data_IF_641633063665
#
_entry.id   IF_641633063665
#
_cell.length_a   1.000
_cell.length_b   1.000
_cell.length_c   1.000
_cell.angle_alpha   90.00
_cell.angle_beta   90.00
_cell.angle_gamma   90.00
#
_symmetry.space_group_name_H-M   'P 1'
#
loop_
_entity.id
_entity.type
_entity.pdbx_description
1 polymer ?
#
# COMPACT_ATOMS: atom_id res chain seq x y z
N UNK A 1 22.15 -2.25 7.95
CA UNK A 1 21.41 -0.80 7.50
C UNK A 1 20.99 -0.69 6.12
N UNK A 2 22.31 -1.21 5.23
CA UNK A 2 22.15 -0.31 3.90
C UNK A 2 21.65 -1.43 3.16
N UNK A 3 21.46 -2.54 3.29
CA UNK A 3 20.60 -3.32 2.36
C UNK A 3 18.83 -3.25 1.99
N UNK A 4 18.46 -2.94 3.62
CA UNK A 4 17.31 -2.33 3.06
C UNK A 4 16.90 -1.66 2.27
N UNK A 5 17.82 -0.35 1.68
CA UNK A 5 17.49 0.75 0.87
C UNK A 5 17.25 0.02 -0.68
N UNK A 6 18.48 -0.97 -0.95
CA UNK A 6 18.43 -1.85 -1.84
C UNK A 6 17.02 -2.46 -2.94
N UNK A 7 16.18 -2.68 -1.51
CA UNK A 7 14.91 -3.15 -1.79
C UNK A 7 13.26 -2.27 -1.99
N UNK A 8 13.46 -1.10 -1.22
CA UNK A 8 12.60 -0.01 -1.30
C UNK A 8 12.80 1.08 -2.78
N UNK A 9 11.87 0.50 -3.28
CA UNK A 9 11.40 1.09 -4.81
C UNK A 9 11.45 2.60 -4.60
N UNK A 10 11.92 3.07 -5.84
CA UNK A 10 12.30 4.85 -5.64
C UNK A 10 10.83 5.14 -5.96
N UNK A 11 10.26 6.29 -5.36
CA UNK A 11 9.05 7.52 -5.67
C UNK A 11 8.80 7.01 -7.37
N UNK A 12 9.64 6.73 -8.27
CA UNK A 12 9.70 7.12 -9.71
C UNK A 12 9.18 5.62 -9.82
N UNK A 13 10.10 4.49 -9.58
CA UNK A 13 9.51 3.43 -9.60
C UNK A 13 8.52 2.87 -9.18
N UNK A 14 7.97 2.88 -8.07
CA UNK A 14 6.46 3.27 -7.70
C UNK A 14 5.45 3.95 -8.67
N UNK A 15 5.59 4.69 -8.59
CA UNK A 15 4.96 5.36 -10.04
C UNK A 15 4.28 4.64 -11.64
N UNK A 16 5.78 4.19 -11.79
CA UNK A 16 6.01 3.53 -13.28
C UNK A 16 5.26 1.93 -13.07
N UNK A 17 5.39 1.12 -11.82
CA UNK A 17 5.02 0.10 -10.98
C UNK A 17 3.18 0.23 -11.23
N UNK A 18 2.68 1.49 -10.54
CA UNK A 18 1.51 1.98 -10.66
C UNK A 18 0.82 1.92 -11.86
N UNK A 19 1.62 2.91 -12.45
CA UNK A 19 0.68 3.05 -13.98
C UNK A 19 0.81 1.43 -14.74
N UNK A 20 2.00 0.55 -14.61
CA UNK A 20 1.81 -0.59 -15.23
C UNK A 20 0.77 -1.82 -14.53
N UNK A 21 0.50 -1.68 -13.44
CA UNK A 21 -0.64 -2.67 -13.11
C UNK A 21 -2.11 -2.05 -13.40
N UNK A 22 -2.06 -0.77 -13.51
CA UNK A 22 -3.41 -0.07 -14.39
C UNK A 22 -3.67 -0.50 -15.49
N UNK A 23 -2.69 -0.18 -16.25
CA UNK A 23 -2.82 -0.72 -17.77
C UNK A 23 -2.91 -2.00 -18.23
N UNK A 24 -2.26 -2.90 -17.05
CA UNK A 24 -2.62 -4.77 -17.06
C UNK A 24 -4.02 -5.28 -16.56
N UNK A 25 -4.64 -3.85 -15.36
CA UNK A 25 -5.67 -4.44 -15.32
C UNK A 25 -7.32 -3.64 -16.02
N UNK A 26 -6.66 -3.28 -16.97
CA UNK A 26 -7.38 -2.70 -18.13
C UNK A 26 -7.37 -3.22 -19.51
N UNK A 27 -6.47 -3.84 -19.38
CA UNK A 27 -5.93 -5.05 -20.99
C UNK A 27 -6.38 -5.85 -20.60
N UNK A 28 -6.53 -6.58 -19.75
CA UNK A 28 -6.52 -7.88 -18.94
C UNK A 28 -7.68 -8.56 -18.72
N UNK A 29 -8.27 -7.67 -17.68
CA UNK A 29 -9.61 -7.46 -17.23
C UNK A 29 -10.84 -6.41 -17.52
N UNK A 30 -10.63 -5.79 -18.10
CA UNK A 30 -11.52 -4.80 -18.49
C UNK A 30 -11.76 -3.44 -17.20
N UNK A 31 -11.08 -3.53 -16.42
CA UNK A 31 -11.25 -3.03 -14.89
C UNK A 31 -10.33 -1.43 -15.01
N UNK A 32 -10.90 -0.47 -14.90
CA UNK A 32 -10.43 0.61 -14.63
C UNK A 32 -10.13 1.46 -13.43
N UNK A 33 -9.09 1.53 -13.01
CA UNK A 33 -8.77 2.09 -11.49
C UNK A 33 -8.48 3.26 -11.73
N UNK A 34 -8.84 4.07 -10.99
CA UNK A 34 -8.98 5.72 -10.61
C UNK A 34 -7.77 6.21 -9.74
N UNK A 35 -7.39 7.11 -9.65
CA UNK A 35 -6.69 7.74 -8.46
C UNK A 35 -7.26 7.58 -7.04
N UNK A 36 -8.77 8.14 -7.25
CA UNK A 36 -9.41 8.20 -5.95
C UNK A 36 -9.66 6.69 -5.46
N UNK A 37 -10.61 5.89 -6.10
CA UNK A 37 -10.56 4.38 -5.64
C UNK A 37 -9.05 4.36 -4.71
N UNK A 38 -8.10 4.02 -5.77
CA UNK A 38 -6.56 4.11 -5.63
C UNK A 38 -6.34 4.49 -3.74
N UNK A 39 -6.90 5.95 -3.68
CA UNK A 39 -6.49 6.65 -2.21
C UNK A 39 -7.33 6.20 -1.22
N UNK A 40 -8.16 5.67 -1.94
CA UNK A 40 -9.54 5.12 -0.74
C UNK A 40 -8.49 4.08 -0.09
N UNK A 41 -8.60 3.16 -1.00
CA UNK A 41 -7.94 1.66 -0.52
C UNK A 41 -6.39 1.84 -0.02
N UNK A 42 -5.56 3.17 -0.20
CA UNK A 42 -4.90 3.18 0.61
C UNK A 42 -4.97 3.91 1.77
N UNK A 43 -6.19 4.44 2.40
CA UNK A 43 -6.55 4.95 3.27
C UNK A 43 -7.17 3.67 4.29
N UNK A 44 -7.83 2.84 3.80
CA UNK A 44 -8.26 1.89 4.29
C UNK A 44 -7.32 1.23 5.22
N UNK A 45 -6.08 0.91 4.30
CA UNK A 45 -4.75 -0.10 4.72
C UNK A 45 -4.03 0.29 5.54
N UNK A 46 -4.06 1.93 5.60
CA UNK A 46 -3.44 2.42 6.94
C UNK A 46 -3.85 2.41 8.63
N UNK A 47 -5.17 2.62 7.94
CA UNK A 47 -6.27 2.20 9.14
C UNK A 47 -6.30 1.57 9.76
N UNK A 48 -6.34 0.16 8.69
CA UNK A 48 -5.87 -1.66 9.60
C UNK A 48 -4.89 -1.24 10.13
N UNK A 49 -4.28 -1.04 9.29
CA UNK A 49 -2.33 -1.30 10.10
C UNK A 49 -2.43 -0.46 11.49
N UNK A 50 -2.73 0.53 11.82
CA UNK A 50 -3.11 1.69 12.94
C UNK A 50 -3.93 1.18 13.74
N UNK A 51 -4.66 -0.21 13.50
CA UNK A 51 -6.15 -0.31 14.38
C UNK A 51 -5.10 -1.81 15.28
N UNK A 52 -3.98 -2.33 14.10
CA UNK A 52 -3.40 -3.61 14.52
C UNK A 52 -2.49 -3.02 15.53
N UNK A 53 -1.62 -2.19 15.43
CA UNK A 53 -0.43 -1.49 15.98
C UNK A 53 -1.57 -1.58 17.48
N UNK A 54 -2.04 -0.49 17.33
CA UNK A 54 -2.68 -0.04 18.58
C UNK A 54 -3.08 -1.43 19.46
N UNK A 55 -3.98 -2.34 18.56
CA UNK A 55 -4.23 -3.93 19.78
C UNK A 55 -3.35 -4.42 20.18
N UNK A 56 -2.26 -4.30 19.49
CA UNK A 56 -0.59 -4.72 20.11
C UNK A 56 -0.53 -3.94 21.15
N UNK A 57 -0.36 -2.89 21.33
CA UNK A 57 0.12 -2.22 21.95
C UNK A 57 -1.28 -1.84 22.89
N UNK A 58 -1.87 -2.41 23.35
CA UNK A 58 -3.14 -2.80 24.47
C UNK A 58 -3.16 -4.17 24.81
N UNK A 59 -2.24 -4.74 24.15
CA UNK A 59 -2.18 -6.52 24.80
C UNK A 59 -0.60 -6.62 25.31
N UNK A 60 0.26 -5.33 25.28
CA UNK A 60 1.28 -5.68 25.65
C UNK A 60 1.53 -4.45 27.27
N UNK A 61 0.59 -4.22 27.67
CA UNK A 61 0.24 -3.68 28.86
C UNK A 61 0.02 -4.37 29.71
N UNK A 62 1.30 -4.45 30.82
CA UNK A 62 0.48 -5.30 32.02
C UNK A 62 -0.24 -4.59 32.70
N UNK A 63 -1.52 -5.95 33.09
CA UNK A 63 -2.53 -5.71 34.17
C UNK A 63 -2.07 -4.96 36.26
#
# INVERSE_FOLDING_TARGET
>A
MQEIAAQTLTPEQIKARAERTRVLLAERFGHYVTDEESAEVRRKMRDATAAHRAALAEGERPR
#
